data_IF_060076732725
#
_entry.id   IF_060076732725
#
_cell.length_a   1.000
_cell.length_b   1.000
_cell.length_c   1.000
_cell.angle_alpha   90.00
_cell.angle_beta   90.00
_cell.angle_gamma   90.00
#
_symmetry.space_group_name_H-M   'P 1'
#
loop_
_entity.id
_entity.type
_entity.pdbx_description
1 polymer ?
#
# COMPACT_ATOMS: atom_id res chain seq x y z
N UNK A 1 2.48 27.26 59.33
CA UNK A 1 3.62 26.95 58.74
C UNK A 1 3.24 25.79 57.72
N UNK A 2 1.75 25.59 57.60
CA UNK A 2 1.24 24.26 56.98
C UNK A 2 0.64 24.66 55.42
N UNK A 3 0.29 26.14 55.18
CA UNK A 3 0.15 26.47 53.90
C UNK A 3 1.14 26.64 53.57
N UNK A 4 2.07 26.54 53.97
CA UNK A 4 3.24 26.66 52.42
C UNK A 4 4.06 25.24 52.12
N UNK A 5 3.56 23.78 53.03
CA UNK A 5 4.04 22.80 52.93
C UNK A 5 2.81 21.96 51.78
N UNK A 6 1.73 22.42 52.35
CA UNK A 6 0.88 22.40 50.83
C UNK A 6 0.96 22.47 49.41
N UNK A 7 1.48 24.05 49.18
CA UNK A 7 1.66 24.39 47.57
C UNK A 7 3.11 24.06 47.39
N UNK A 8 3.93 23.50 47.88
CA UNK A 8 4.99 22.85 47.17
C UNK A 8 4.87 21.33 46.84
N UNK A 9 3.94 20.51 47.90
CA UNK A 9 3.44 19.34 47.45
C UNK A 9 2.56 19.46 46.14
N UNK A 10 1.87 20.24 45.98
CA UNK A 10 1.28 20.62 44.80
C UNK A 10 1.54 20.79 43.52
N UNK A 11 2.62 21.62 43.87
CA UNK A 11 3.48 21.99 42.64
C UNK A 11 4.74 20.57 42.51
N UNK A 12 5.12 20.08 43.41
CA UNK A 12 5.55 18.74 42.80
C UNK A 12 4.88 17.52 42.01
N UNK A 13 3.67 17.78 42.39
CA UNK A 13 2.25 17.03 41.83
C UNK A 13 2.37 16.93 40.35
N UNK A 14 2.18 18.59 39.83
CA UNK A 14 2.11 19.23 38.44
C UNK A 14 3.15 18.99 37.62
N UNK A 15 4.63 19.31 38.17
CA UNK A 15 6.17 18.82 37.47
C UNK A 15 5.77 17.27 37.17
N UNK A 16 5.69 16.23 38.17
CA UNK A 16 5.73 14.80 38.40
C UNK A 16 4.62 14.27 37.07
N UNK A 17 3.02 15.22 37.05
CA UNK A 17 2.01 14.70 35.83
C UNK A 17 2.67 15.15 34.83
N UNK A 18 3.09 16.22 34.51
CA UNK A 18 3.73 17.05 33.25
C UNK A 18 4.76 16.13 32.77
N UNK A 19 5.83 15.51 33.55
CA UNK A 19 6.94 14.56 33.53
C UNK A 19 6.20 13.20 32.84
N UNK A 20 5.40 12.37 32.97
CA UNK A 20 4.62 11.19 32.73
C UNK A 20 3.79 11.49 31.01
N UNK A 21 3.76 12.99 30.66
CA UNK A 21 3.03 13.06 29.49
C UNK A 21 3.76 12.98 28.10
N UNK A 22 5.27 12.68 28.55
CA UNK A 22 6.29 12.94 27.30
C UNK A 22 6.44 11.91 26.53
N UNK A 23 6.21 10.59 27.10
CA UNK A 23 6.20 8.84 26.76
C UNK A 23 5.30 8.34 25.63
N UNK A 24 4.46 9.38 25.25
CA UNK A 24 3.51 8.64 24.16
C UNK A 24 3.61 9.02 22.86
N UNK A 25 4.92 8.94 22.49
CA UNK A 25 5.26 8.99 20.79
C UNK A 25 5.10 7.06 20.30
N UNK A 26 3.93 6.67 20.64
CA UNK A 26 3.75 5.63 19.93
C UNK A 26 4.38 6.26 17.99
N UNK A 27 5.73 5.35 17.89
CA UNK A 27 6.30 5.30 16.64
C UNK A 27 5.35 4.16 15.89
N UNK A 28 4.26 4.18 15.07
CA UNK A 28 3.67 2.69 14.55
C UNK A 28 4.34 2.87 13.15
N UNK A 29 5.42 2.47 13.31
CA UNK A 29 5.85 1.68 12.32
C UNK A 29 5.10 0.55 11.67
N UNK A 30 4.41 1.14 10.31
CA UNK A 30 3.61 -0.11 9.59
C UNK A 30 4.89 -1.09 8.79
N UNK A 31 5.75 -1.35 9.26
CA UNK A 31 6.88 -2.62 8.97
C UNK A 31 6.50 -3.70 9.42
N UNK A 32 5.84 -3.85 10.38
CA UNK A 32 5.41 -5.00 10.60
C UNK A 32 3.96 -6.49 9.78
N UNK A 33 4.24 -6.31 8.50
CA UNK A 33 3.63 -7.14 8.23
C UNK A 33 4.57 -8.45 8.58
N UNK A 34 4.08 -9.36 9.64
CA UNK A 34 4.47 -11.00 9.90
C UNK A 34 4.84 -11.62 8.81
N UNK A 35 5.72 -11.98 8.16
CA UNK A 35 6.07 -12.90 7.82
C UNK A 35 7.13 -13.84 8.32
N UNK A 36 6.64 -15.21 7.82
CA UNK A 36 7.47 -16.05 8.71
C UNK A 36 9.43 -15.61 8.92
N UNK A 37 9.85 -15.81 9.43
CA UNK A 37 11.75 -15.43 9.72
C UNK A 37 12.18 -15.33 8.65
N UNK A 38 11.84 -17.13 8.31
CA UNK A 38 12.73 -17.97 6.76
C UNK A 38 12.47 -16.93 5.68
N UNK A 39 11.72 -16.22 5.20
CA UNK A 39 11.33 -15.33 4.22
C UNK A 39 12.12 -14.18 4.46
N UNK A 40 13.35 -14.23 3.42
CA UNK A 40 14.23 -13.40 2.98
C UNK A 40 14.22 -12.31 1.67
N UNK A 41 13.84 -13.26 0.61
CA UNK A 41 13.51 -12.81 -0.65
C UNK A 41 12.24 -12.93 -1.60
N UNK A 42 12.19 -11.42 -2.07
CA UNK A 42 10.82 -11.71 -3.36
C UNK A 42 11.59 -11.66 -4.66
N UNK A 43 10.20 -12.15 -5.32
CA UNK A 43 10.44 -11.61 -6.75
C UNK A 43 9.27 -11.37 -7.33
N UNK A 44 9.27 -9.87 -7.92
CA UNK A 44 8.19 -9.13 -8.65
C UNK A 44 8.48 -9.68 -10.10
N UNK A 45 7.53 -9.86 -10.97
CA UNK A 45 7.89 -10.43 -12.23
C UNK A 45 7.42 -9.26 -12.97
N UNK A 46 6.94 -9.07 -14.30
CA UNK A 46 6.54 -7.89 -14.62
C UNK A 46 5.49 -8.00 -15.16
N UNK A 47 4.81 -7.13 -14.69
CA UNK A 47 3.25 -7.22 -14.84
C UNK A 47 2.69 -6.42 -15.94
N UNK A 48 2.20 -7.58 -16.87
CA UNK A 48 1.85 -6.90 -18.05
C UNK A 48 0.22 -6.76 -18.82
N UNK A 49 0.55 -6.03 -19.39
CA UNK A 49 -0.99 -5.51 -19.99
C UNK A 49 -2.00 -5.94 -20.72
N UNK A 50 -2.48 -6.86 -20.35
CA UNK A 50 -3.62 -7.30 -21.23
C UNK A 50 -4.87 -6.88 -21.43
N UNK A 51 -5.11 -5.79 -21.10
CA UNK A 51 -6.41 -4.80 -20.88
C UNK A 51 -6.95 -4.54 -22.51
N UNK A 52 -8.46 -4.44 -22.87
CA UNK A 52 -8.15 -3.83 -24.24
C UNK A 52 -7.80 -2.63 -24.61
N UNK A 53 -7.56 -1.54 -23.86
CA UNK A 53 -6.84 -0.37 -23.92
C UNK A 53 -5.56 -0.48 -23.21
N UNK A 54 -4.73 0.10 -24.41
CA UNK A 54 -3.24 -0.40 -23.71
C UNK A 54 -2.52 0.89 -23.65
N UNK A 55 -2.44 0.80 -22.19
CA UNK A 55 -1.50 2.09 -21.74
C UNK A 55 0.18 1.83 -21.60
N UNK A 56 0.73 2.02 -22.57
CA UNK A 56 2.82 1.42 -22.62
C UNK A 56 2.95 2.18 -20.74
N UNK A 57 3.00 3.11 -20.56
CA UNK A 57 3.41 3.49 -19.49
C UNK A 57 2.61 2.68 -17.89
N UNK A 58 1.99 1.78 -18.35
CA UNK A 58 1.02 1.44 -17.03
C UNK A 58 1.88 0.33 -16.39
N UNK A 59 2.14 -0.74 -17.06
CA UNK A 59 3.06 -2.16 -16.80
C UNK A 59 4.08 -2.04 -16.49
N UNK A 60 5.03 -0.86 -16.66
CA UNK A 60 6.36 -0.36 -16.21
C UNK A 60 6.23 0.11 -14.83
N UNK A 61 5.68 1.64 -14.66
CA UNK A 61 5.50 2.15 -13.70
C UNK A 61 4.76 1.03 -12.21
N UNK A 62 3.53 0.09 -12.55
CA UNK A 62 2.77 -0.62 -11.74
C UNK A 62 3.90 -1.77 -11.10
N UNK A 63 4.70 -2.15 -12.45
CA UNK A 63 5.89 -2.93 -11.61
C UNK A 63 6.84 -2.37 -10.58
N UNK A 64 7.45 -1.26 -11.13
CA UNK A 64 8.29 -0.70 -9.96
C UNK A 64 7.54 0.12 -9.05
N UNK A 65 6.68 0.36 -8.93
CA UNK A 65 5.80 0.70 -7.79
C UNK A 65 5.75 -0.09 -6.64
N UNK A 66 5.13 -1.63 -7.62
CA UNK A 66 5.28 -2.95 -6.48
C UNK A 66 6.20 -3.29 -5.97
N UNK A 67 7.48 -3.08 -6.68
CA UNK A 67 8.73 -3.55 -5.89
C UNK A 67 9.34 -1.90 -4.24
N UNK A 68 9.21 -1.57 -4.92
CA UNK A 68 9.37 -0.17 -4.17
C UNK A 68 8.38 -0.55 -2.92
N UNK A 69 7.32 -0.50 -3.36
CA UNK A 69 6.62 -1.09 -1.62
C UNK A 69 6.84 -1.79 -1.40
N UNK A 70 7.66 -3.29 -1.78
CA UNK A 70 7.70 -4.60 -1.38
C UNK A 70 8.83 -4.13 -0.65
N UNK A 71 10.08 -3.27 -1.19
CA UNK A 71 11.11 -3.08 -0.31
C UNK A 71 10.95 -2.45 0.88
N UNK A 72 10.62 -0.99 0.73
CA UNK A 72 9.81 -0.02 1.92
C UNK A 72 9.14 -0.47 2.99
N UNK A 73 8.06 -1.32 2.35
CA UNK A 73 7.16 -1.60 3.27
C UNK A 73 7.90 -3.61 4.23
N UNK A 74 8.57 -4.26 3.89
CA UNK A 74 9.00 -5.20 4.16
C UNK A 74 10.42 -5.36 4.68
N UNK A 75 11.27 -6.43 5.00
CA UNK A 75 12.28 -6.49 5.38
C UNK A 75 12.73 -7.44 3.83
N UNK A 76 12.21 -7.42 2.91
CA UNK A 76 12.44 -8.59 1.62
C UNK A 76 13.15 -8.36 0.80
N UNK A 77 14.34 -8.53 0.77
CA UNK A 77 15.27 -8.18 -0.62
C UNK A 77 14.79 -8.77 -1.83
N UNK A 78 14.10 -7.75 -2.79
CA UNK A 78 13.82 -8.10 -4.14
C UNK A 78 14.79 -8.34 -5.22
N UNK A 79 14.94 -9.52 -5.73
CA UNK A 79 15.57 -10.10 -6.89
C UNK A 79 15.09 -10.68 -7.39
N UNK A 80 16.01 -11.27 -8.58
CA UNK A 80 15.31 -11.38 -10.09
C UNK A 80 15.63 -12.66 -10.86
N UNK A 81 16.46 -13.48 -9.52
CA UNK A 81 16.47 -14.60 -9.79
C UNK A 81 15.05 -16.01 -9.25
N UNK A 82 14.99 -16.94 -9.66
CA UNK A 82 14.42 -18.05 -9.46
C UNK A 82 14.22 -18.22 -8.37
N UNK A 83 15.07 -18.53 -7.46
CA UNK A 83 15.37 -18.79 -6.32
C UNK A 83 14.56 -17.76 -4.86
N UNK A 84 14.13 -17.20 -5.50
CA UNK A 84 13.16 -16.36 -4.66
C UNK A 84 12.18 -16.88 -3.39
N UNK A 85 12.22 -16.66 -2.25
CA UNK A 85 11.14 -17.01 -1.67
C UNK A 85 9.71 -17.16 -1.87
N UNK A 86 9.37 -15.48 -2.08
CA UNK A 86 7.96 -15.28 -2.49
C UNK A 86 8.29 -14.90 -4.26
N UNK A 87 7.21 -15.41 -4.71
CA UNK A 87 7.51 -14.82 -5.90
C UNK A 87 5.87 -14.34 -6.71
N UNK A 88 6.54 -12.87 -7.47
CA UNK A 88 4.70 -11.80 -7.60
C UNK A 88 4.68 -11.80 -8.86
N UNK A 89 3.84 -12.59 -9.65
CA UNK A 89 3.72 -11.95 -11.22
C UNK A 89 1.90 -11.71 -11.02
N UNK A 90 1.18 -11.24 -12.33
CA UNK A 90 -0.04 -11.21 -12.64
C UNK A 90 -0.02 -9.89 -13.70
N UNK A 91 -1.16 -9.58 -14.40
CA UNK A 91 -1.47 -9.30 -15.66
C UNK A 91 -2.54 -8.15 -15.33
N UNK A 92 -2.72 -6.98 -15.64
CA UNK A 92 -3.91 -6.11 -16.16
C UNK A 92 -4.69 -6.38 -17.18
N UNK A 93 -5.69 -6.78 -16.12
CA UNK A 93 -6.92 -6.93 -16.82
C UNK A 93 -7.99 -6.67 -17.72
N UNK A 94 -8.49 -5.36 -16.60
CA UNK A 94 -9.04 -4.61 -17.23
C UNK A 94 -8.43 -2.77 -16.93
N UNK A 95 -8.69 -2.32 -18.03
CA UNK A 95 -8.11 -0.76 -17.90
C UNK A 95 -9.52 -0.06 -18.81
N UNK A 96 -10.44 0.42 -18.44
CA UNK A 96 -11.82 1.05 -18.72
C UNK A 96 -12.11 2.72 -18.01
N UNK A 97 -12.82 3.21 -19.02
CA UNK A 97 -13.10 4.49 -18.48
C UNK A 97 -15.08 4.52 -18.53
N UNK A 98 -15.35 5.09 -17.73
CA UNK A 98 -17.15 4.82 -18.06
C UNK A 98 -17.36 6.38 -17.24
N UNK A 99 -18.45 6.78 -17.74
CA UNK A 99 -19.12 8.14 -17.42
C UNK A 99 -20.10 7.87 -16.14
N UNK A 100 -19.71 8.15 -15.23
CA UNK A 100 -20.25 8.08 -13.60
C UNK A 100 -21.23 9.43 -13.41
N UNK A 101 -21.18 10.34 -14.13
CA UNK A 101 -22.36 12.04 -13.68
C UNK A 101 -22.62 12.52 -14.73
N UNK A 102 -23.51 12.65 -15.13
CA UNK A 102 -24.23 14.20 -16.75
C UNK A 102 -24.89 15.28 -15.63
N UNK A 103 -24.79 16.21 -16.01
CA UNK A 103 -24.60 17.79 -15.68
C UNK A 103 -24.99 18.50 -16.93
N UNK A 104 -26.49 18.40 -17.02
CA UNK A 104 -26.90 19.21 -18.30
C UNK A 104 -26.80 18.07 -19.23
N UNK A 105 -26.38 18.18 -20.50
CA UNK A 105 -26.27 17.26 -21.55
C UNK A 105 -24.41 17.24 -21.79
N UNK A 106 -23.66 16.45 -21.14
CA UNK A 106 -22.10 17.43 -20.96
C UNK A 106 -22.04 16.10 -19.62
N UNK A 107 -20.87 14.84 -20.02
CA UNK A 107 -20.46 14.75 -18.72
C UNK A 107 -19.66 15.39 -18.06
N UNK A 108 -19.93 14.70 -16.58
CA UNK A 108 -19.50 16.01 -15.80
C UNK A 108 -18.09 15.21 -14.69
N UNK A 109 -18.41 13.44 -14.57
CA UNK A 109 -17.49 12.79 -14.28
C UNK A 109 -16.99 11.64 -14.70
N UNK A 110 -15.91 11.05 -14.91
CA UNK A 110 -15.45 9.71 -15.55
C UNK A 110 -15.11 8.65 -13.85
N UNK A 111 -15.47 7.91 -14.09
CA UNK A 111 -14.63 6.38 -13.49
C UNK A 111 -13.67 5.73 -14.30
N UNK A 112 -12.01 6.06 -13.95
CA UNK A 112 -11.26 4.65 -14.44
C UNK A 112 -11.44 3.31 -13.65
N UNK A 113 -11.46 2.41 -13.99
CA UNK A 113 -11.25 1.44 -13.89
C UNK A 113 -10.53 0.37 -13.98
N UNK A 114 -9.66 -0.20 -12.98
CA UNK A 114 -8.48 -1.03 -13.78
C UNK A 114 -8.40 -2.24 -12.20
N UNK A 115 -8.16 -3.36 -13.41
CA UNK A 115 -8.26 -4.33 -12.92
C UNK A 115 -6.66 -5.26 -12.94
N UNK A 116 -6.40 -5.68 -11.66
CA UNK A 116 -5.15 -6.47 -11.92
C UNK A 116 -5.39 -7.67 -11.24
N UNK A 117 -4.93 -8.78 -12.19
CA UNK A 117 -5.24 -10.15 -11.67
C UNK A 117 -3.53 -10.30 -11.13
N UNK A 118 -3.67 -10.80 -9.76
CA UNK A 118 -2.23 -11.43 -9.36
C UNK A 118 -1.92 -12.90 -8.86
N UNK A 119 -1.19 -13.75 -9.28
CA UNK A 119 -0.51 -15.04 -8.72
C UNK A 119 0.75 -14.67 -7.60
N UNK A 120 0.07 -15.23 -6.72
CA UNK A 120 1.32 -14.81 -5.11
C UNK A 120 2.10 -16.54 -5.24
N UNK A 121 3.09 -16.69 -5.60
CA UNK A 121 3.80 -18.02 -4.93
C UNK A 121 4.56 -18.11 -3.73
N UNK A 122 4.30 -18.87 -2.54
CA UNK A 122 5.53 -18.97 -1.59
C UNK A 122 6.05 -20.40 -1.76
N UNK A 123 7.37 -20.35 -2.14
CA UNK A 123 8.75 -21.70 -2.30
C UNK A 123 8.49 -22.43 -1.20
N UNK A 124 8.27 -21.80 0.03
CA UNK A 124 8.47 -21.98 1.31
C UNK A 124 7.24 -23.08 2.05
N UNK A 125 5.97 -22.86 1.15
CA UNK A 125 5.16 -23.41 1.55
C UNK A 125 4.03 -23.00 0.76
N UNK A 126 3.40 -24.04 -0.06
CA UNK A 126 3.00 -24.26 -1.33
C UNK A 126 1.18 -23.92 -1.25
N UNK A 127 1.09 -24.55 0.40
CA UNK A 127 -0.33 -23.87 0.50
C UNK A 127 -1.05 -22.27 0.84
N UNK A 128 0.26 -22.01 0.95
CA UNK A 128 -0.11 -20.08 1.05
C UNK A 128 0.20 -19.83 -0.62
N UNK A 129 0.04 -20.13 -1.51
CA UNK A 129 -0.39 -20.02 -2.82
C UNK A 129 -1.58 -18.86 -2.98
N UNK A 130 -1.65 -18.52 -3.87
CA UNK A 130 -3.05 -18.00 -3.99
C UNK A 130 -3.63 -16.66 -5.01
N UNK A 131 -4.15 -16.79 -5.99
CA UNK A 131 -4.83 -15.84 -7.01
C UNK A 131 -5.45 -15.27 -6.66
N UNK A 132 -5.57 -14.18 -7.33
CA UNK A 132 -6.96 -12.91 -6.87
C UNK A 132 -6.97 -11.78 -7.97
N UNK A 133 -7.93 -11.13 -7.92
CA UNK A 133 -7.93 -9.93 -8.70
C UNK A 133 -8.65 -8.54 -7.94
N UNK A 134 -8.16 -7.93 -8.41
CA UNK A 134 -7.82 -6.84 -7.44
C UNK A 134 -8.12 -5.61 -8.22
N UNK A 135 -9.75 -4.50 -7.87
CA UNK A 135 -10.38 -3.54 -9.22
C UNK A 135 -10.16 -2.75 -8.26
N UNK A 136 -9.89 -1.56 -9.10
CA UNK A 136 -10.09 -0.10 -8.37
C UNK A 136 -10.56 0.55 -9.41
N UNK A 137 -10.99 1.66 -8.58
CA UNK A 137 -11.64 2.52 -9.17
C UNK A 137 -11.19 3.93 -8.67
N UNK A 138 -11.53 4.57 -9.70
CA UNK A 138 -10.68 6.22 -9.11
C UNK A 138 -11.48 7.37 -10.08
N UNK A 139 -12.76 7.93 -9.73
CA UNK A 139 -13.32 9.42 -9.94
C UNK A 139 -12.16 10.17 -10.98
N UNK A 140 -12.51 11.25 -11.72
CA UNK A 140 -11.99 12.14 -11.93
C UNK A 140 -12.96 12.93 -13.18
N UNK A 141 -12.48 14.10 -13.29
CA UNK A 141 -13.25 15.00 -13.92
C UNK A 141 -13.89 14.78 -15.46
N UNK A 142 -14.49 14.88 -16.32
CA UNK A 142 -14.43 14.68 -17.50
C UNK A 142 -13.84 15.61 -18.12
N UNK A 143 -13.34 17.00 -17.47
CA UNK A 143 -12.64 17.85 -18.46
C UNK A 143 -10.99 16.72 -18.86
N UNK A 144 -10.67 15.89 -18.34
CA UNK A 144 -9.39 15.62 -17.84
C UNK A 144 -9.45 14.59 -19.31
N UNK A 145 -8.27 14.70 -20.46
CA UNK A 145 -8.32 13.77 -21.28
C UNK A 145 -7.44 12.67 -21.36
N UNK A 146 -7.13 11.67 -21.31
CA UNK A 146 -6.15 10.26 -21.13
C UNK A 146 -5.64 10.48 -22.88
N UNK A 147 -4.82 11.52 -23.11
CA UNK A 147 -3.67 11.30 -24.05
C UNK A 147 -2.64 10.39 -24.19
#
# INVERSE_FOLDING_TARGET
MTSMISDTIKKLAIIFFAAISVKATCSYSMKDISYPPEVKTARVNYIENKARYINPQLSPQLTDKLKQKIISQTRLAVINTDEAHYDISGSITDFSVNTSGISGQTASSNNLNITVHIIFKNRLDEKKNFETDITRNFPFSASISFA
#
